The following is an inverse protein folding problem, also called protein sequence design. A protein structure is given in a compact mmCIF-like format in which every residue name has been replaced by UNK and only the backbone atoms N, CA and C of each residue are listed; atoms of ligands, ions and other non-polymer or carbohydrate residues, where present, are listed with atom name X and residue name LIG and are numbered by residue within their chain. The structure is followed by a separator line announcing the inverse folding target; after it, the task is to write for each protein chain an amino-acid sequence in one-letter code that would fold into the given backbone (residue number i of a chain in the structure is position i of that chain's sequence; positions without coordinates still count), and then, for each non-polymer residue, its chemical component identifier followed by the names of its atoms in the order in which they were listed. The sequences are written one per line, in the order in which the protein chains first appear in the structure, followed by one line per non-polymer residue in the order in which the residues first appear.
data_IF_779249991468
#
_entry.id   IF_779249991468
#
_cell.length_a   1.000
_cell.length_b   1.000
_cell.length_c   1.000
_cell.angle_alpha   90.00
_cell.angle_beta   90.00
_cell.angle_gamma   90.00
#
_symmetry.space_group_name_H-M   'P 1'
#
loop_
_entity.id
_entity.type
_entity.pdbx_description
1 polymer ?
#
# COMPACT_ATOMS: atom_id res chain seq x y z
N UNK A 1 2.89 -11.83 -19.56
CA UNK A 1 4.00 -11.82 -18.01
C UNK A 1 4.98 -12.65 -18.30
N UNK A 2 4.98 -13.84 -18.90
CA UNK A 2 5.88 -15.00 -18.87
C UNK A 2 7.10 -14.22 -19.70
N UNK A 3 7.13 -13.50 -20.61
CA UNK A 3 7.99 -12.68 -22.06
C UNK A 3 9.06 -11.84 -20.37
N UNK A 4 8.26 -11.36 -19.71
CA UNK A 4 8.84 -10.17 -18.77
C UNK A 4 9.50 -10.80 -17.97
N UNK A 5 8.77 -11.71 -17.27
CA UNK A 5 9.60 -12.73 -16.39
C UNK A 5 11.06 -13.25 -16.60
N UNK A 6 11.03 -14.09 -18.20
CA UNK A 6 11.98 -14.74 -18.79
C UNK A 6 13.28 -13.92 -18.97
N UNK A 7 12.77 -12.29 -19.11
CA UNK A 7 14.09 -11.38 -19.74
C UNK A 7 14.41 -10.88 -18.14
N UNK A 8 13.71 -10.68 -17.32
CA UNK A 8 14.27 -10.37 -15.66
C UNK A 8 14.84 -11.21 -15.41
N UNK A 9 14.57 -12.76 -15.45
CA UNK A 9 15.29 -14.06 -14.80
C UNK A 9 16.63 -13.81 -15.62
N UNK A 10 17.09 -13.92 -16.75
CA UNK A 10 17.91 -14.01 -17.96
C UNK A 10 18.85 -13.04 -17.87
N UNK A 11 18.29 -11.63 -17.16
CA UNK A 11 19.52 -10.69 -17.49
C UNK A 11 19.84 -9.72 -16.07
N UNK A 12 18.79 -9.74 -15.01
CA UNK A 12 19.14 -9.16 -14.03
C UNK A 12 19.21 -9.61 -12.56
N UNK A 13 17.96 -10.61 -12.33
CA UNK A 13 18.03 -11.44 -10.90
C UNK A 13 17.58 -12.70 -11.20
N UNK A 14 18.76 -13.68 -11.07
CA UNK A 14 18.98 -14.79 -11.25
C UNK A 14 18.51 -15.67 -10.12
N UNK A 15 17.37 -15.74 -10.12
CA UNK A 15 16.44 -15.88 -9.12
C UNK A 15 15.21 -17.24 -9.35
N UNK A 16 14.20 -17.74 -8.83
CA UNK A 16 12.78 -18.08 -9.31
C UNK A 16 12.12 -17.46 -10.10
N UNK A 17 11.45 -17.68 -11.23
CA UNK A 17 10.16 -17.47 -11.78
C UNK A 17 8.79 -16.84 -10.25
N UNK A 18 8.71 -17.84 -9.75
CA UNK A 18 7.75 -17.82 -8.88
C UNK A 18 7.92 -16.57 -7.89
N UNK A 19 9.04 -15.83 -7.68
CA UNK A 19 9.02 -15.06 -6.82
C UNK A 19 9.05 -13.85 -7.52
N UNK A 20 9.52 -13.39 -8.56
CA UNK A 20 9.70 -12.83 -9.70
C UNK A 20 8.58 -12.38 -10.14
N UNK A 21 7.49 -13.33 -10.54
CA UNK A 21 6.32 -13.13 -10.85
C UNK A 21 5.05 -12.62 -9.65
N UNK A 22 5.47 -12.97 -8.86
CA UNK A 22 4.50 -12.68 -7.20
C UNK A 22 4.35 -11.67 -6.98
N UNK A 23 6.02 -10.75 -6.85
CA UNK A 23 6.33 -9.19 -7.10
C UNK A 23 5.27 -8.84 -8.34
N UNK A 24 5.61 -9.09 -9.40
CA UNK A 24 4.88 -8.43 -10.21
C UNK A 24 3.31 -8.80 -10.07
N UNK A 25 2.79 -9.30 -9.95
CA UNK A 25 1.21 -9.66 -9.53
C UNK A 25 0.82 -8.34 -8.48
N UNK A 26 1.85 -7.85 -7.40
CA UNK A 26 1.89 -7.46 -6.57
C UNK A 26 1.72 -5.40 -7.18
N UNK A 27 2.37 -5.71 -7.91
CA UNK A 27 2.66 -4.29 -8.30
C UNK A 27 1.22 -3.95 -9.43
N UNK A 28 0.82 -5.13 -9.79
CA UNK A 28 -0.50 -4.85 -10.73
C UNK A 28 -2.06 -4.49 -9.72
N UNK A 29 -2.09 -5.33 -8.89
CA UNK A 29 -2.95 -5.31 -7.99
C UNK A 29 -3.42 -3.94 -7.09
N UNK A 30 -4.82 -3.23 -7.71
CA UNK A 30 -4.82 -2.25 -7.15
C UNK A 30 -5.36 -1.91 -5.80
N UNK A 31 -5.49 -3.03 -5.07
CA UNK A 31 -5.71 -3.63 -3.82
C UNK A 31 -5.01 -3.70 -2.54
N UNK A 32 -3.74 -3.36 -3.58
CA UNK A 32 -2.38 -3.97 -2.96
C UNK A 32 -1.20 -2.93 -3.35
N UNK A 33 -1.46 -1.94 -4.46
CA UNK A 33 -0.65 -1.07 -4.29
C UNK A 33 -1.57 0.01 -4.50
N UNK A 34 -0.93 1.33 -3.96
CA UNK A 34 -1.78 2.17 -3.76
C UNK A 34 -1.50 2.84 -5.12
N UNK A 35 -0.92 3.17 -6.07
CA UNK A 35 -0.78 3.50 -7.48
C UNK A 35 0.30 2.27 -7.85
N UNK A 36 -0.67 1.21 -8.79
CA UNK A 36 -0.22 0.31 -9.22
C UNK A 36 1.36 0.92 -10.97
N UNK A 37 2.23 0.02 -10.59
CA UNK A 37 3.34 -0.01 -11.29
C UNK A 37 2.93 -0.75 -12.56
N UNK A 38 2.19 -1.60 -12.72
CA UNK A 38 1.66 -2.79 -13.57
C UNK A 38 -0.09 -2.17 -14.03
N UNK A 39 -0.50 -2.64 -15.25
CA UNK A 39 -1.49 -2.56 -16.01
C UNK A 39 -1.66 -4.25 -16.62
N UNK A 40 -2.42 -4.93 -15.80
CA UNK A 40 -2.47 -5.95 -16.54
C UNK A 40 -3.81 -6.13 -16.77
N UNK A 41 -3.80 -7.83 -17.82
CA UNK A 41 -5.29 -7.91 -18.22
C UNK A 41 -5.40 -9.81 -17.93
N UNK A 42 -6.32 -10.05 -17.72
CA UNK A 42 -6.53 -11.16 -17.08
C UNK A 42 -6.71 -10.90 -15.79
N UNK A 43 -6.60 -12.74 -15.24
CA UNK A 43 -6.85 -12.58 -13.90
C UNK A 43 -5.93 -12.48 -12.46
N UNK A 44 -5.77 -11.38 -12.50
CA UNK A 44 -4.31 -11.27 -11.34
C UNK A 44 -4.90 -11.11 -9.66
N UNK A 45 -5.49 -11.74 -9.28
CA UNK A 45 -5.98 -11.86 -8.11
C UNK A 45 -7.04 -11.21 -7.77
N UNK A 46 -8.02 -11.30 -6.51
CA UNK A 46 -9.31 -10.50 -5.88
C UNK A 46 -8.47 -10.21 -4.79
N UNK A 47 -9.70 -8.89 -4.05
CA UNK A 47 -9.13 -8.77 -2.78
C UNK A 47 -8.76 -9.67 -1.19
N UNK A 48 -10.47 -10.50 -1.88
CA UNK A 48 -10.77 -11.79 -0.85
C UNK A 48 -9.56 -12.66 -1.16
N UNK A 49 -8.92 -13.14 -1.96
CA UNK A 49 -7.64 -14.09 -2.42
C UNK A 49 -7.08 -13.11 -3.17
N UNK A 50 -6.13 -12.58 -2.94
CA UNK A 50 -4.51 -12.01 -4.08
C UNK A 50 -3.98 -12.79 -4.54
N UNK A 51 -3.64 -14.28 -3.69
CA UNK A 51 -3.00 -15.47 -4.12
C UNK A 51 -3.70 -15.94 -5.08
N UNK A 52 -5.03 -16.03 -6.14
CA UNK A 52 -5.77 -16.52 -6.52
C UNK A 52 -5.82 -15.73 -7.74
N UNK A 53 -4.45 -15.96 -8.62
CA UNK A 53 -4.09 -15.33 -9.70
C UNK A 53 -3.73 -16.24 -10.72
N UNK A 54 -3.92 -15.95 -12.10
CA UNK A 54 -3.60 -16.93 -13.31
C UNK A 54 -2.39 -17.36 -13.25
N UNK A 55 -1.61 -18.06 -13.96
CA UNK A 55 -0.63 -18.11 -13.77
C UNK A 55 0.41 -17.17 -15.34
N UNK A 56 1.37 -17.08 -14.85
CA UNK A 56 2.16 -15.55 -16.18
C UNK A 56 1.94 -16.17 -17.58
N UNK A 57 1.46 -17.39 -18.09
CA UNK A 57 1.41 -17.71 -19.03
C UNK A 57 -0.10 -17.12 -19.95
N UNK A 58 -1.07 -16.97 -18.80
CA UNK A 58 -2.23 -16.28 -19.19
C UNK A 58 -2.62 -15.20 -18.72
N UNK A 59 -1.71 -14.40 -18.41
CA UNK A 59 -1.89 -12.75 -17.96
C UNK A 59 -0.98 -12.46 -18.76
N UNK A 60 -1.39 -10.80 -19.69
CA UNK A 60 -0.75 -9.82 -19.99
C UNK A 60 -0.55 -8.80 -19.66
N UNK A 61 0.64 -7.86 -19.41
CA UNK A 61 1.02 -6.67 -18.85
C UNK A 61 1.36 -5.69 -19.49
N UNK A 62 1.44 -4.56 -19.14
CA UNK A 62 2.20 -3.61 -19.47
C UNK A 62 2.38 -2.64 -18.23
N UNK A 63 3.27 -1.63 -18.45
CA UNK A 63 3.54 -0.30 -17.72
C UNK A 63 2.25 0.42 -17.44
N UNK A 64 2.27 0.87 -16.38
CA UNK A 64 1.08 1.41 -16.25
C UNK A 64 1.73 2.85 -16.46
N UNK A 65 0.43 3.74 -16.66
CA UNK A 65 1.01 5.00 -16.71
C UNK A 65 1.71 6.05 -15.69
N UNK A 66 1.49 5.69 -14.15
CA UNK A 66 2.31 5.90 -13.36
C UNK A 66 3.41 5.83 -13.03
N UNK A 67 3.88 4.10 -13.95
CA UNK A 67 5.24 3.61 -13.65
C UNK A 67 6.13 4.92 -14.48
N UNK A 68 5.22 5.88 -15.43
CA UNK A 68 6.51 7.18 -15.99
C UNK A 68 6.97 8.36 -15.25
N UNK A 69 6.29 8.20 -13.79
CA UNK A 69 7.42 8.51 -12.70
C UNK A 69 8.74 7.97 -12.33
N UNK A 70 9.00 6.56 -12.84
CA UNK A 70 10.15 6.28 -12.31
C UNK A 70 10.93 6.29 -13.38
N UNK A 71 10.47 6.49 -15.28
CA UNK A 71 11.15 5.93 -16.02
C UNK A 71 11.42 6.84 -17.29
N UNK A 72 10.44 7.97 -17.00
CA UNK A 72 10.52 8.93 -18.00
C UNK A 72 12.11 9.56 -18.07
N UNK A 73 12.98 9.90 -17.35
CA UNK A 73 14.01 10.58 -17.41
C UNK A 73 15.04 9.51 -17.50
N UNK A 74 15.31 8.02 -17.34
CA UNK A 74 16.15 6.68 -16.88
C UNK A 74 17.06 7.19 -18.25
N UNK A 75 17.21 7.47 -19.48
CA UNK A 75 17.81 7.94 -20.59
C UNK A 75 18.62 9.21 -20.70
N UNK A 76 18.39 9.59 -19.74
CA UNK A 76 18.75 11.44 -19.56
C UNK A 76 19.99 11.99 -18.75
N UNK A 77 21.22 10.59 -18.33
CA UNK A 77 22.49 10.53 -17.42
C UNK A 77 21.85 10.90 -16.34
N UNK A 78 20.35 10.61 -15.57
CA UNK A 78 20.07 10.84 -14.57
C UNK A 78 20.62 9.90 -13.27
N UNK A 79 21.10 8.75 -14.02
CA UNK A 79 21.24 7.71 -12.67
C UNK A 79 22.81 6.82 -12.87
N UNK A 80 23.43 6.78 -12.38
CA UNK A 80 24.67 5.58 -12.30
C UNK A 80 24.04 3.93 -12.71
N UNK A 81 24.58 3.48 -13.80
CA UNK A 81 24.66 2.54 -14.13
C UNK A 81 25.91 0.99 -13.68
N UNK A 82 25.23 0.20 -13.23
CA UNK A 82 26.21 -0.92 -12.81
C UNK A 82 25.90 -2.33 -13.91
N UNK A 83 27.29 -3.08 -13.96
CA UNK A 83 27.09 -4.52 -14.72
C UNK A 83 26.08 -5.01 -13.90
N UNK A 84 25.50 -5.77 -14.41
CA UNK A 84 24.60 -6.81 -14.43
C UNK A 84 25.03 -8.19 -13.38
N UNK A 85 24.22 -9.08 -13.16
CA UNK A 85 25.09 -10.44 -12.10
C UNK A 85 25.99 -11.06 -13.18
N UNK A 86 26.55 -11.22 -14.33
CA UNK A 86 27.58 -12.17 -15.40
C UNK A 86 28.01 -10.88 -16.21
N UNK A 87 27.92 -9.81 -15.79
CA UNK A 87 28.61 -8.48 -16.52
C UNK A 87 28.39 -8.03 -17.98
N UNK A 88 27.43 -9.24 -18.62
CA UNK A 88 27.14 -9.10 -19.80
C UNK A 88 27.06 -7.93 -20.41
N UNK A 89 26.04 -7.01 -19.56
CA UNK A 89 24.74 -6.17 -19.76
C UNK A 89 24.80 -4.80 -18.62
N UNK A 90 24.07 -3.96 -18.63
CA UNK A 90 24.05 -2.82 -18.01
C UNK A 90 22.75 -2.53 -17.22
N UNK A 91 22.83 -2.77 -16.04
CA UNK A 91 21.68 -2.05 -15.01
C UNK A 91 21.52 -0.93 -14.26
N UNK A 92 20.21 -0.05 -13.94
CA UNK A 92 20.31 0.65 -13.06
C UNK A 92 20.33 0.87 -12.09
N UNK A 93 21.35 1.48 -10.71
CA UNK A 93 21.17 1.59 -9.72
C UNK A 93 20.13 2.15 -8.89
N UNK A 94 20.10 2.83 -9.38
CA UNK A 94 18.34 3.40 -8.96
C UNK A 94 17.52 4.30 -10.00
N UNK A 95 16.71 4.21 -10.08
CA UNK A 95 15.33 4.84 -11.05
C UNK A 95 15.22 6.09 -10.57
N UNK A 96 15.13 7.29 -11.94
CA UNK A 96 15.28 8.96 -11.71
C UNK A 96 13.92 9.01 -11.24
N UNK A 97 13.70 8.73 -10.05
CA UNK A 97 12.05 8.89 -9.43
C UNK A 97 11.55 10.80 -9.40
N UNK A 98 10.43 11.10 -10.24
CA UNK A 98 10.03 12.44 -9.90
C UNK A 98 9.05 12.69 -9.17
N UNK A 99 8.49 11.54 -7.84
CA UNK A 99 8.31 11.76 -7.35
C UNK A 99 8.30 10.74 -5.86
N UNK A 100 8.23 10.70 -4.42
CA UNK A 100 9.06 9.43 -3.51
C UNK A 100 7.97 8.58 -3.70
N UNK A 101 7.97 7.59 -4.31
CA UNK A 101 7.65 6.54 -4.72
C UNK A 101 7.73 5.31 -3.19
N UNK A 102 8.92 5.38 -2.56
CA UNK A 102 8.95 5.05 -1.34
C UNK A 102 7.99 5.39 -0.58
N UNK A 103 7.23 6.39 0.00
CA UNK A 103 5.82 6.90 0.68
C UNK A 103 4.81 6.49 -0.07
N UNK A 104 4.88 7.12 -1.50
CA UNK A 104 3.54 6.77 -2.38
C UNK A 104 2.98 5.12 -2.46
N UNK A 105 3.54 3.98 -2.99
CA UNK A 105 3.45 2.82 -2.69
C UNK A 105 3.24 2.17 -1.15
N UNK A 106 4.41 2.68 -0.27
CA UNK A 106 4.89 1.76 0.35
C UNK A 106 5.87 0.97 -0.02
N UNK A 107 6.14 -0.24 0.92
CA UNK A 107 6.78 -1.92 1.26
C UNK A 107 6.77 -1.99 2.65
N UNK A 108 6.69 -3.74 2.29
CA UNK A 108 6.64 -4.45 3.95
C UNK A 108 7.99 -5.24 3.46
N UNK A 109 9.01 -5.29 4.40
CA UNK A 109 9.68 -6.81 3.96
C UNK A 109 10.34 -7.02 5.05
N UNK A 110 11.21 -7.94 5.23
CA UNK A 110 12.09 -8.68 6.29
C UNK A 110 13.07 -9.00 5.59
N UNK A 111 14.28 -8.69 6.65
CA UNK A 111 15.58 -9.09 6.36
C UNK A 111 16.01 -9.79 7.63
N UNK A 112 17.71 -10.30 7.12
CA UNK A 112 18.21 -10.76 8.47
C UNK A 112 17.91 -9.67 9.60
N UNK A 113 17.41 -9.71 10.62
CA UNK A 113 17.63 -8.78 11.73
C UNK A 113 16.51 -7.56 11.75
N UNK A 114 15.96 -7.02 10.79
CA UNK A 114 15.60 -5.87 9.89
C UNK A 114 14.25 -6.05 9.26
N UNK A 115 12.92 -5.44 9.64
CA UNK A 115 12.24 -5.28 9.00
C UNK A 115 11.77 -3.85 8.63
N UNK A 116 11.00 -3.82 7.68
CA UNK A 116 10.51 -2.68 7.27
C UNK A 116 8.81 -2.33 6.91
N UNK A 117 7.96 -1.52 7.09
CA UNK A 117 6.54 -1.25 7.07
C UNK A 117 6.45 -0.33 7.14
N UNK A 118 6.16 0.47 5.57
CA UNK A 118 6.35 1.57 4.82
C UNK A 118 4.38 1.76 4.86
N UNK A 119 3.53 2.50 5.00
CA UNK A 119 2.23 2.27 4.78
C UNK A 119 2.66 3.29 3.29
N UNK A 120 1.05 3.32 2.59
CA UNK A 120 0.98 4.14 1.54
C UNK A 120 0.62 5.43 1.65
N UNK A 121 0.68 6.69 0.89
CA UNK A 121 0.54 7.91 0.83
C UNK A 121 0.09 8.77 -0.01
N UNK A 122 -1.11 9.59 -0.09
CA UNK A 122 -1.60 10.34 -1.18
C UNK A 122 -0.17 11.00 -1.95
N UNK A 123 -0.29 10.74 -3.69
CA UNK A 123 0.53 11.49 -3.50
C UNK A 123 0.56 13.40 -3.88
N UNK A 124 -0.78 13.86 -3.89
CA UNK A 124 -0.95 15.16 -3.78
C UNK A 124 -0.41 15.82 -2.39
N UNK A 125 -0.91 14.97 -1.55
CA UNK A 125 -0.51 15.81 -0.08
C UNK A 125 0.90 15.46 -0.11
N UNK A 126 1.72 14.49 -0.54
CA UNK A 126 3.36 14.22 -0.73
C UNK A 126 3.76 15.45 -1.26
N UNK A 127 2.87 15.96 -2.57
CA UNK A 127 3.22 17.12 -3.60
C UNK A 127 3.28 18.38 -3.43
N UNK A 128 2.42 18.42 -2.42
CA UNK A 128 2.24 19.61 -1.59
C UNK A 128 2.93 19.91 -0.40
N UNK A 129 3.53 18.81 0.41
CA UNK A 129 4.59 19.37 1.31
C UNK A 129 5.97 18.93 0.99
N UNK A 130 6.20 18.24 -0.16
CA UNK A 130 7.52 18.73 -1.06
C UNK A 130 7.60 20.07 -1.34
N UNK A 131 6.52 20.44 -2.02
CA UNK A 131 6.69 22.08 -2.87
C UNK A 131 6.61 22.99 -1.50
N UNK A 132 6.20 22.90 -0.67
CA UNK A 132 6.01 23.42 0.86
C UNK A 132 8.08 23.52 1.48
N UNK A 133 8.11 22.52 2.00
CA UNK A 133 9.44 22.41 1.60
C UNK A 133 10.75 22.56 1.14
N UNK A 134 10.57 22.94 -0.09
CA UNK A 134 11.24 23.85 -1.16
C UNK A 134 11.21 25.45 -0.87
N UNK A 135 9.68 25.63 -0.74
CA UNK A 135 9.93 27.09 -0.48
C UNK A 135 10.14 27.60 0.70
N UNK A 136 10.36 26.67 1.81
CA UNK A 136 10.81 27.09 3.03
C UNK A 136 11.31 25.40 4.13
N UNK A 137 12.21 25.99 3.59
CA UNK A 137 13.43 24.44 4.28
C UNK A 137 13.65 23.89 5.71
N UNK A 138 13.29 25.28 6.36
CA UNK A 138 13.02 25.03 7.89
C UNK A 138 11.70 24.07 8.51
N UNK A 139 10.89 24.28 7.67
CA UNK A 139 9.73 24.06 8.27
C UNK A 139 9.47 22.51 9.00
N UNK A 140 8.92 22.66 9.94
CA UNK A 140 8.77 21.43 10.55
C UNK A 140 7.60 20.49 10.24
N UNK A 141 7.70 19.04 11.19
CA UNK A 141 6.69 18.28 11.17
C UNK A 141 5.16 18.62 11.30
N UNK A 142 5.31 19.52 11.90
CA UNK A 142 4.01 19.73 12.35
C UNK A 142 3.03 20.70 11.25
N UNK A 143 4.28 21.55 10.11
CA UNK A 143 3.66 22.36 8.92
C UNK A 143 3.57 21.07 7.56
N UNK A 144 4.95 20.12 7.28
CA UNK A 144 4.21 18.96 6.65
C UNK A 144 3.18 18.26 6.98
N UNK A 145 2.77 18.07 8.14
CA UNK A 145 1.54 17.50 8.23
C UNK A 145 0.08 17.92 8.26
N UNK A 146 0.02 19.35 8.25
CA UNK A 146 -0.78 20.36 8.03
C UNK A 146 -1.17 20.02 6.22
N UNK A 147 -0.57 19.07 5.23
CA UNK A 147 -1.06 18.77 4.01
C UNK A 147 -0.69 16.97 3.96
N UNK A 148 0.21 16.73 4.54
CA UNK A 148 0.16 14.92 5.20
C UNK A 148 -0.92 14.66 5.98
N UNK A 149 -1.80 14.06 6.16
CA UNK A 149 -2.76 13.89 7.23
C UNK A 149 -2.87 12.23 7.86
N UNK A 150 -1.94 11.61 6.58
CA UNK A 150 -1.72 10.09 7.06
C UNK A 150 -1.19 8.76 6.02
N UNK A 151 -1.59 8.05 6.59
CA UNK A 151 -1.47 6.66 5.56
C UNK A 151 -2.76 6.84 4.36
N UNK A 152 -2.63 6.59 3.06
CA UNK A 152 -3.82 6.76 1.95
C UNK A 152 -3.92 5.35 1.35
N UNK A 153 -4.33 4.06 2.26
CA UNK A 153 -4.45 2.98 1.80
C UNK A 153 -5.44 2.41 0.27
N UNK A 154 -5.36 2.00 -0.61
CA UNK A 154 -5.84 1.79 -1.38
C UNK A 154 -7.28 0.67 -1.39
N UNK A 155 -8.34 1.59 -0.13
CA UNK A 155 -9.78 1.09 0.79
C UNK A 155 -10.22 2.22 0.82
N UNK A 156 -11.37 2.44 1.29
CA UNK A 156 -12.82 3.49 1.75
C UNK A 156 -12.65 2.96 3.30
N UNK A 157 -11.64 2.53 3.20
CA UNK A 157 -11.88 2.27 5.10
C UNK A 157 -10.94 3.02 5.96
N UNK A 158 -11.88 3.69 6.90
CA UNK A 158 -11.09 4.57 7.78
C UNK A 158 -9.97 4.65 8.47
N UNK A 159 -9.31 5.13 8.37
CA UNK A 159 -7.90 5.44 9.47
C UNK A 159 -8.41 6.49 11.09
N UNK A 160 -8.87 5.05 11.83
CA UNK A 160 -9.25 5.92 13.46
C UNK A 160 -7.82 6.03 14.36
N UNK A 161 -6.89 6.04 13.66
CA UNK A 161 -5.67 6.06 14.96
C UNK A 161 -5.60 7.89 14.61
N UNK A 162 -5.70 8.60 16.29
CA UNK A 162 -5.57 9.55 16.65
C UNK A 162 -4.45 10.52 15.74
N UNK A 163 -4.67 11.81 15.56
CA UNK A 163 -3.69 12.71 14.83
C UNK A 163 -1.98 13.13 15.52
N UNK A 164 -2.61 13.23 17.29
CA UNK A 164 -1.38 12.93 17.97
C UNK A 164 -0.08 11.74 17.62
N UNK A 165 -0.66 10.56 17.91
CA UNK A 165 0.15 9.21 17.66
C UNK A 165 0.19 8.87 16.14
N UNK A 166 -0.35 9.46 14.92
CA UNK A 166 0.26 9.94 13.77
C UNK A 166 1.65 10.58 13.26
N UNK A 167 1.48 11.63 14.45
CA UNK A 167 2.10 12.57 14.70
C UNK A 167 3.90 11.89 15.38
N UNK A 168 3.56 11.08 16.27
CA UNK A 168 4.44 10.03 17.24
C UNK A 168 4.92 8.96 15.86
N UNK A 169 4.20 8.33 14.95
CA UNK A 169 4.78 7.70 14.41
C UNK A 169 5.64 8.72 13.09
N UNK A 170 5.71 9.46 12.36
CA UNK A 170 5.80 10.28 11.60
C UNK A 170 7.21 11.01 12.11
N UNK A 171 7.65 11.27 13.63
CA UNK A 171 8.65 11.71 14.25
C UNK A 171 9.57 10.66 14.42
N UNK A 172 9.09 9.32 15.00
CA UNK A 172 9.79 8.62 15.33
C UNK A 172 10.33 7.35 14.28
N UNK A 173 9.23 7.46 13.34
CA UNK A 173 9.34 6.34 12.03
C UNK A 173 8.78 5.13 12.74
N UNK A 174 8.48 4.84 13.57
CA UNK A 174 7.64 3.49 14.19
C UNK A 174 6.32 4.06 14.88
N UNK A 175 5.44 2.60 14.58
CA UNK A 175 4.56 2.89 15.72
C UNK A 175 2.86 1.81 15.16
N UNK A 176 1.93 2.10 15.40
CA UNK A 176 0.69 1.24 14.12
C UNK A 176 -0.68 2.09 14.19
N UNK A 177 -0.83 1.90 12.69
CA UNK A 177 -2.01 2.40 12.29
C UNK A 177 -3.40 1.60 12.42
N UNK A 178 -3.98 2.20 13.29
CA UNK A 178 -5.35 1.16 12.95
C UNK A 178 -6.29 1.77 11.99
N UNK A 179 -6.95 0.45 11.52
CA UNK A 179 -8.07 1.21 10.38
C UNK A 179 -9.56 0.39 10.82
N UNK A 180 -10.68 0.56 10.78
CA UNK A 180 -11.66 0.09 10.69
C UNK A 180 -12.87 0.35 9.39
N UNK A 181 -13.79 -0.91 9.05
CA UNK A 181 -14.24 -0.93 8.12
C UNK A 181 -15.23 -0.16 8.52
N UNK A 182 -16.13 0.67 7.10
CA UNK A 182 -17.39 1.32 6.58
C UNK A 182 -18.24 0.97 6.88
N UNK A 183 -19.22 1.16 7.65
CA UNK A 183 -20.50 0.53 7.29
C UNK A 183 -21.97 1.54 7.35
N UNK A 184 -22.85 1.20 7.27
CA UNK A 184 -24.37 1.94 6.79
C UNK A 184 -25.52 1.12 7.48
N UNK A 185 -26.34 1.54 7.90
CA UNK A 185 -27.70 0.81 7.82
C UNK A 185 -28.47 1.12 6.79
N UNK A 186 -28.73 0.30 6.07
CA UNK A 186 -29.79 0.21 5.39
C UNK A 186 -31.37 -0.89 5.05
N UNK A 187 -32.80 -0.72 5.64
CA UNK A 187 -33.22 -1.47 5.70
C UNK A 187 -33.19 -2.18 7.07
N UNK A 188 -32.59 -2.02 8.01
CA UNK A 188 -32.41 -2.60 9.56
C UNK A 188 -31.76 -3.64 9.56
N UNK A 189 -30.80 -3.61 8.00
CA UNK A 189 -29.44 -4.54 8.45
C UNK A 189 -28.11 -3.61 8.66
N UNK A 190 -26.79 -3.69 8.85
CA UNK A 190 -25.80 -3.30 8.68
C UNK A 190 -25.14 -3.75 7.51
N UNK A 191 -24.74 -2.81 6.55
CA UNK A 191 -24.38 -2.60 5.60
C UNK A 191 -22.45 -2.29 5.49
N UNK A 192 -21.64 -3.26 5.83
CA UNK A 192 -20.48 -3.16 5.60
C UNK A 192 -20.03 -2.64 3.75
N UNK A 193 -19.40 -1.67 3.87
CA UNK A 193 -19.01 -1.54 2.35
C UNK A 193 -17.84 -1.12 1.93
N UNK A 194 -16.40 -0.93 2.75
CA UNK A 194 -15.48 -1.15 2.78
C UNK A 194 -14.53 -1.92 4.19
N UNK A 195 -13.81 -2.44 3.39
CA UNK A 195 -12.97 -3.34 4.58
C UNK A 195 -11.41 -2.45 4.60
N UNK A 196 -10.62 -2.55 5.86
CA UNK A 196 -9.86 -2.54 6.13
C UNK A 196 -8.72 -2.88 4.91
N UNK A 197 -7.14 -2.30 4.88
CA UNK A 197 -6.00 -2.82 3.56
C UNK A 197 -5.98 -4.34 4.38
N UNK A 198 -6.32 -5.08 3.07
CA UNK A 198 -5.66 -6.97 3.26
C UNK A 198 -6.41 -7.15 4.33
N UNK A 199 -8.03 -7.20 3.91
CA UNK A 199 -8.96 -7.79 4.76
C UNK A 199 -9.45 -8.29 3.82
N UNK A 200 -9.78 -9.57 3.53
CA UNK A 200 -10.89 -10.29 3.10
C UNK A 200 -12.09 -10.85 3.70
N UNK A 201 -13.46 -10.31 2.69
CA UNK A 201 -14.46 -9.96 3.01
C UNK A 201 -15.31 -11.52 3.67
N UNK A 202 -14.52 -12.93 2.84
CA UNK A 202 -14.98 -14.54 2.67
C UNK A 202 -14.53 -14.50 4.54
N UNK A 203 -12.94 -14.16 5.03
CA UNK A 203 -12.29 -14.70 6.27
C UNK A 203 -13.33 -13.90 7.19
N UNK A 204 -13.84 -12.39 7.03
CA UNK A 204 -14.64 -11.91 8.04
C UNK A 204 -15.82 -12.30 8.23
N UNK A 205 -16.61 -12.87 7.14
CA UNK A 205 -17.69 -13.42 7.31
C UNK A 205 -17.63 -14.94 8.04
N UNK A 206 -16.20 -16.28 7.97
CA UNK A 206 -15.66 -16.97 8.59
C UNK A 206 -15.80 -16.84 10.11
N UNK A 207 -15.17 -15.41 10.57
CA UNK A 207 -14.77 -15.01 11.96
C UNK A 207 -16.16 -14.66 13.09
N UNK A 208 -17.28 -14.03 11.91
CA UNK A 208 -18.49 -13.67 12.21
C UNK A 208 -19.27 -15.10 12.56
N UNK A 209 -19.34 -15.52 11.59
CA UNK A 209 -20.14 -17.29 11.33
C UNK A 209 -19.44 -17.92 12.57
N UNK A 210 -18.39 -18.14 12.93
CA UNK A 210 -17.56 -18.32 14.64
C UNK A 210 -18.24 -18.08 15.35
N UNK A 211 -18.47 -16.81 15.44
CA UNK A 211 -18.56 -16.08 16.64
C UNK A 211 -20.35 -16.67 16.78
N UNK A 212 -21.38 -16.17 16.20
CA UNK A 212 -22.49 -17.08 15.71
C UNK A 212 -22.62 -18.15 16.56
N UNK A 213 -21.68 -19.17 15.89
CA UNK A 213 -21.96 -20.63 16.56
C UNK A 213 -21.32 -20.72 17.56
N UNK A 214 -20.87 -19.75 18.14
CA UNK A 214 -20.20 -19.69 19.94
C UNK A 214 -21.46 -19.03 20.41
N UNK A 215 -22.39 -18.87 20.17
CA UNK A 215 -23.63 -17.78 20.80
C UNK A 215 -22.56 -17.10 21.51
N UNK A 216 -21.88 -16.23 20.80
CA UNK A 216 -21.59 -14.83 21.10
C UNK A 216 -22.00 -14.03 20.45
N UNK A 217 -22.48 -14.07 19.47
CA UNK A 217 -23.77 -12.97 18.69
C UNK A 217 -25.27 -13.40 18.63
N UNK A 218 -25.98 -13.35 19.70
CA UNK A 218 -27.40 -14.33 19.58
C UNK A 218 -28.32 -13.07 19.09
N UNK A 219 -27.93 -11.85 19.05
CA UNK A 219 -28.55 -10.47 18.33
C UNK A 219 -28.21 -10.86 16.54
N UNK A 220 -27.40 -11.27 16.14
CA UNK A 220 -26.94 -11.47 14.71
C UNK A 220 -27.83 -12.98 14.17
N UNK A 221 -29.17 -13.05 12.98
CA UNK A 221 -29.84 -13.57 12.74
C UNK A 221 -29.20 -14.63 11.35
N UNK A 222 -28.30 -13.52 10.38
CA UNK A 222 -28.10 -13.95 9.00
C UNK A 222 -26.63 -13.00 8.36
N UNK A 223 -26.24 -13.55 7.73
CA UNK A 223 -25.06 -13.14 7.24
C UNK A 223 -24.62 -13.16 6.38
N UNK A 224 -24.99 -11.96 5.45
CA UNK A 224 -24.81 -12.40 3.83
C UNK A 224 -23.29 -11.74 2.92
N UNK A 225 -22.71 -12.33 1.56
CA UNK A 225 -21.67 -11.58 0.78
C UNK A 225 -22.81 -10.89 -0.25
N UNK A 226 -22.82 -9.70 -0.64
CA UNK A 226 -24.02 -9.07 -1.47
C UNK A 226 -22.75 -8.71 -2.47
N UNK A 227 -21.85 -8.94 -2.10
CA UNK A 227 -20.56 -8.30 -3.20
C UNK A 227 -20.64 -8.78 -4.94
N UNK A 228 -20.43 -7.68 -5.77
CA UNK A 228 -20.60 -7.82 -7.21
C UNK A 228 -19.69 -7.16 -7.62
N UNK A 229 -19.73 -6.55 -9.30
CA UNK A 229 -18.95 -6.24 -9.95
C UNK A 229 -19.29 -4.51 -10.18
N UNK A 230 -20.39 -4.11 -9.40
CA UNK A 230 -20.53 -2.55 -9.06
C UNK A 230 -20.07 -2.26 -7.77
N UNK A 231 -20.58 -3.37 -6.80
CA UNK A 231 -20.04 -2.72 -5.08
C UNK A 231 -19.00 -4.23 -4.84
N UNK A 232 -18.02 -3.86 -4.97
CA UNK A 232 -16.53 -4.62 -4.38
C UNK A 232 -16.75 -5.23 -3.13
N UNK A 233 -17.80 -4.37 -2.58
CA UNK A 233 -17.48 -5.12 -0.97
C UNK A 233 -18.84 -4.80 -0.63
N UNK A 234 -19.58 -5.85 -0.30
CA UNK A 234 -21.51 -5.64 0.30
C UNK A 234 -21.25 -6.64 1.24
N UNK A 235 -20.50 -6.35 2.82
CA UNK A 235 -21.22 -7.71 3.53
C UNK A 235 -22.26 -7.07 4.11
N UNK A 236 -23.54 -7.99 4.32
CA UNK A 236 -24.77 -7.63 5.31
C UNK A 236 -24.95 -8.25 6.39
N UNK A 237 -25.05 -7.44 7.03
CA UNK A 237 -25.28 -8.29 8.54
C UNK A 237 -26.65 -8.29 9.00
N UNK A 238 -27.73 -8.75 9.40
CA UNK A 238 -29.13 -9.04 9.44
C UNK A 238 -28.95 -9.64 11.24
N UNK A 239 -29.69 -8.59 11.38
CA UNK A 239 -30.58 -8.33 13.11
C UNK A 239 -31.21 -9.34 13.61
N UNK A 240 -31.71 -10.27 14.37
CA UNK A 240 -32.57 -10.82 14.79
C UNK A 240 -34.12 -9.89 15.32
N UNK A 241 -34.01 -8.48 14.74
CA UNK A 241 -35.29 -7.84 15.28
C UNK A 241 -34.74 -6.54 14.94
N UNK A 242 -35.51 -5.54 14.37
CA UNK A 242 -35.13 -4.19 14.12
C UNK A 242 -35.17 -3.45 15.51
N UNK A 243 -35.34 -3.79 16.51
CA UNK A 243 -34.88 -3.60 17.91
C UNK A 243 -33.19 -3.72 18.48
N UNK A 244 -32.83 -4.31 17.98
CA UNK A 244 -31.32 -4.59 17.84
C UNK A 244 -30.26 -3.61 17.79
N UNK A 245 -29.68 -3.20 18.76
CA UNK A 245 -28.76 -1.67 18.65
C UNK A 245 -27.66 -2.26 17.44
N UNK A 246 -27.55 -1.75 16.63
CA UNK A 246 -26.46 -2.08 15.19
C UNK A 246 -25.05 -1.55 15.67
N UNK A 247 -25.10 -0.55 16.19
CA UNK A 247 -23.92 0.27 16.82
C UNK A 247 -23.42 -0.52 17.85
N UNK A 248 -23.73 -1.65 19.01
CA UNK A 248 -23.39 -2.08 19.39
C UNK A 248 -22.76 -3.85 19.13
N UNK A 249 -23.98 -4.56 18.09
CA UNK A 249 -23.32 -5.20 17.30
C UNK A 249 -21.92 -4.98 16.93
N UNK A 250 -21.73 -3.43 15.78
CA UNK A 250 -21.09 -3.33 15.23
C UNK A 250 -19.44 -3.31 16.03
N UNK A 251 -19.83 -2.30 16.89
CA UNK A 251 -18.77 -2.12 18.00
C UNK A 251 -18.29 -3.44 18.59
N UNK A 252 -18.61 -4.40 18.86
CA UNK A 252 -18.68 -5.85 19.45
C UNK A 252 -17.73 -6.82 18.12
N UNK A 253 -18.14 -6.48 17.37
CA UNK A 253 -16.93 -7.25 15.76
C UNK A 253 -16.17 -6.52 15.36
N UNK A 254 -15.72 -4.95 15.57
CA UNK A 254 -14.92 -4.26 15.07
C UNK A 254 -13.63 -4.89 16.36
N UNK A 255 -13.94 -5.30 17.46
CA UNK A 255 -13.17 -5.88 18.42
C UNK A 255 -12.59 -7.46 18.27
N UNK A 256 -13.86 -8.46 17.62
CA UNK A 256 -13.57 -9.55 17.95
C UNK A 256 -12.96 -10.07 16.18
N UNK A 257 -13.23 -9.06 15.22
CA UNK A 257 -13.16 -9.78 13.78
C UNK A 257 -11.79 -8.85 12.97
N UNK A 258 -11.80 -8.91 12.10
CA UNK A 258 -10.81 -7.92 11.31
C UNK A 258 -11.64 -6.78 10.63
N UNK A 259 -13.05 -6.99 11.02
CA UNK A 259 -13.17 -5.41 10.94
C UNK A 259 -12.60 -4.22 11.25
N UNK A 260 -11.68 -4.42 12.19
CA UNK A 260 -10.81 -3.20 12.82
C UNK A 260 -9.41 -3.86 12.87
N UNK A 261 -8.46 -3.29 12.30
CA UNK A 261 -7.22 -4.11 12.09
C UNK A 261 -5.91 -3.34 12.36
N UNK A 262 -4.78 -3.73 13.04
CA UNK A 262 -3.86 -2.94 13.21
C UNK A 262 -2.94 -3.01 12.17
N UNK A 263 -1.87 -1.94 11.50
CA UNK A 263 -1.07 -2.05 10.40
C UNK A 263 0.38 -1.68 11.62
N UNK A 264 1.23 -2.15 11.58
CA UNK A 264 2.97 -2.18 11.96
C UNK A 264 3.10 -1.22 10.91
N UNK A 265 3.99 0.07 11.55
CA UNK A 265 4.54 1.17 10.91
C UNK A 265 6.23 1.25 11.27
N UNK A 266 6.88 0.90 10.32
CA UNK A 266 8.70 0.85 10.53
C UNK A 266 9.03 1.46 8.97
N UNK A 267 9.49 2.75 9.02
CA UNK A 267 9.79 3.77 8.14
C UNK A 267 11.30 3.33 8.05
N UNK A 268 11.90 2.01 8.39
CA UNK A 268 13.50 1.67 7.35
C UNK A 268 13.32 1.36 6.23
N UNK A 269 14.67 2.21 5.80
CA UNK A 269 15.15 2.08 4.73
C UNK A 269 16.69 2.45 4.38
N UNK A 270 16.69 2.44 2.97
CA UNK A 270 18.05 2.41 2.61
C UNK A 270 18.65 4.00 1.97
N UNK A 271 19.61 4.77 3.03
CA UNK A 271 19.52 5.94 2.53
C UNK A 271 20.39 6.89 1.04
N UNK A 272 20.67 7.97 1.16
CA UNK A 272 21.54 8.04 -0.25
C UNK A 272 23.20 7.89 0.44
N UNK A 273 23.19 7.31 1.78
CA UNK A 273 24.55 7.18 2.18
C UNK A 273 24.35 5.75 2.25
N UNK A 274 23.92 5.10 1.78
CA UNK A 274 23.56 2.99 1.28
C UNK A 274 23.56 2.59 2.55
N UNK A 275 23.06 3.15 3.88
CA UNK A 275 22.89 2.38 5.24
C UNK A 275 21.45 2.25 5.42
N UNK A 276 21.26 1.38 6.48
CA UNK A 276 19.47 1.15 6.40
C UNK A 276 19.62 2.16 7.52
N UNK A 277 18.34 3.00 7.65
CA UNK A 277 17.89 3.87 8.71
C UNK A 277 16.52 4.05 8.84
N UNK A 278 15.97 3.61 9.96
CA UNK A 278 14.42 4.52 10.27
C UNK A 278 14.62 5.79 10.44
N UNK A 279 13.45 6.53 9.45
CA UNK A 279 13.26 7.57 9.48
C UNK A 279 12.66 8.33 9.62
N UNK A 280 11.82 9.36 10.52
CA UNK A 280 11.04 10.22 10.26
C UNK A 280 10.27 10.58 9.23
N UNK A 281 9.01 11.32 8.74
CA UNK A 281 8.57 11.76 7.64
C UNK A 281 9.32 12.58 6.76
N UNK A 282 9.75 13.60 7.69
CA UNK A 282 10.27 15.00 7.45
C UNK A 282 12.02 14.47 7.27
N UNK A 283 12.46 13.59 7.80
CA UNK A 283 13.74 13.17 7.27
C UNK A 283 13.88 12.77 5.93
N UNK A 284 12.76 11.85 5.40
CA UNK A 284 12.45 11.14 4.22
C UNK A 284 12.23 12.09 3.17
N UNK A 285 11.49 13.32 3.28
CA UNK A 285 11.02 14.39 2.49
C UNK A 285 12.48 14.68 2.22
N UNK A 286 12.84 15.82 3.01
CA UNK A 286 14.31 16.38 2.80
C UNK A 286 15.26 15.32 2.20
N UNK A 287 15.37 14.53 2.50
CA UNK A 287 16.61 13.82 1.64
C UNK A 287 16.54 13.23 0.34
N UNK A 288 14.99 12.95 0.07
CA UNK A 288 14.37 13.03 -1.27
C UNK A 288 14.43 13.97 -1.79
N UNK A 289 14.14 15.74 -1.94
CA UNK A 289 14.69 16.22 -2.12
C UNK A 289 16.43 16.57 -2.50
N UNK A 290 16.96 16.58 -1.49
CA UNK A 290 18.16 16.48 -2.14
C UNK A 290 18.58 15.30 -3.39
N UNK A 291 18.07 14.12 -3.23
CA UNK A 291 18.21 13.52 -4.19
C UNK A 291 17.57 13.89 -5.55
N UNK A 292 16.38 14.08 -5.11
CA UNK A 292 15.76 14.82 -6.80
C UNK A 292 16.67 15.87 -7.27
N UNK A 293 17.13 16.97 -6.91
CA UNK A 293 17.85 17.99 -6.77
C UNK A 293 18.49 17.50 -7.34
N UNK A 294 19.94 16.34 -7.34
CA UNK A 294 20.99 15.91 -8.01
C UNK A 294 20.61 15.21 -9.16
N UNK A 295 19.37 15.02 -9.30
CA UNK A 295 18.91 14.06 -10.45
C UNK A 295 18.38 15.04 -11.30
N UNK A 296 17.73 16.40 -11.36
CA UNK A 296 17.40 17.19 -12.18
C UNK A 296 18.77 17.85 -12.79
N UNK A 297 19.80 18.31 -11.93
CA UNK A 297 21.28 18.87 -12.19
C UNK A 297 21.29 17.64 -13.09
N UNK A 298 21.57 16.46 -13.14
CA UNK A 298 22.49 15.36 -13.99
C UNK A 298 21.39 16.21 -14.86
N UNK A 299 20.86 15.70 -15.00
CA UNK A 299 19.58 15.66 -16.43
C UNK A 299 19.87 17.32 -16.92
N UNK A 300 20.00 18.09 -16.53
CA UNK A 300 20.33 19.27 -17.46
C UNK A 300 21.31 19.01 -17.92
N UNK A 301 23.01 18.51 -17.23
CA UNK A 301 24.21 18.94 -17.69
C UNK A 301 24.62 18.15 -18.80
N UNK A 302 23.68 16.69 -18.55
CA UNK A 302 23.13 15.75 -19.89
C UNK A 302 22.69 16.32 -20.96
N UNK A 303 21.84 17.50 -21.20
CA UNK A 303 21.50 18.50 -22.40
C UNK A 303 21.94 19.06 -23.03
#
# INVERSE_FOLDING_TARGET
SARTVGDVLGKYHPHGDIACYEAMVLMAQPFSYRYPLIDGQGNWGAPDDPKSFAAMRYTESRLSKYSQILLSELGHGTVDWIPNFDGTLQEPKMLPARLPNILLNGTTGIAVGMATDIPPHNAREIGQALTMLLDNPDAGLSDVMQYVQGPDYPTEAEVITAPEDIKKIYKTGRGSIRMRAVWQKEEGCAVITALPHQVSGAKVLEQIAALMRAKKLPLVDDLRDESDHENPTRLVIVPRSNRVDLEQVMYYLFVNTDLEKSYRVNLNMIGLDNRPAVKGLLTILNEWLVYRRQTVTNRLNHR
#
